data_IF_292426343247
#
_entry.id   IF_292426343247
#
_cell.length_a   1.000
_cell.length_b   1.000
_cell.length_c   1.000
_cell.angle_alpha   90.00
_cell.angle_beta   90.00
_cell.angle_gamma   90.00
#
_symmetry.space_group_name_H-M   'P 1'
#
loop_
_entity.id
_entity.type
_entity.pdbx_description
1 polymer ?
#
# COMPACT_ATOMS: atom_id res chain seq x y z
N UNK A 1 -7.20 -6.32 -32.59
CA UNK A 1 -8.51 -6.69 -32.14
C UNK A 1 -9.20 -7.56 -33.04
N UNK A 2 -8.67 -7.70 -34.18
CA UNK A 2 -9.34 -8.28 -35.05
C UNK A 2 -8.44 -9.81 -35.17
N UNK A 3 -7.28 -9.79 -34.83
CA UNK A 3 -6.29 -11.42 -34.74
C UNK A 3 -6.69 -12.14 -33.22
N UNK A 4 -7.66 -11.55 -32.47
CA UNK A 4 -7.71 -12.24 -31.10
C UNK A 4 -9.60 -13.16 -31.88
N UNK A 5 -10.28 -12.58 -32.23
CA UNK A 5 -11.49 -12.71 -33.14
C UNK A 5 -11.32 -13.73 -34.15
N UNK A 6 -10.04 -13.82 -34.59
CA UNK A 6 -9.67 -14.74 -35.84
C UNK A 6 -9.30 -15.99 -34.96
N UNK A 7 -8.22 -15.81 -34.18
CA UNK A 7 -8.50 -17.15 -33.27
C UNK A 7 -9.51 -17.56 -32.49
N UNK A 8 -9.98 -17.24 -32.16
CA UNK A 8 -11.35 -17.66 -31.35
C UNK A 8 -12.12 -18.36 -32.87
N UNK A 9 -12.67 -18.04 -33.49
CA UNK A 9 -13.12 -18.40 -34.87
C UNK A 9 -12.52 -19.59 -35.32
N UNK A 10 -10.97 -19.46 -35.65
CA UNK A 10 -10.45 -20.77 -35.61
C UNK A 10 -10.66 -21.77 -34.89
N UNK A 11 -10.39 -21.64 -33.82
CA UNK A 11 -10.34 -22.66 -32.69
C UNK A 11 -11.88 -23.22 -32.34
N UNK A 12 -12.69 -22.53 -32.24
CA UNK A 12 -14.20 -22.61 -32.46
C UNK A 12 -14.32 -23.78 -33.87
N UNK A 13 -14.05 -23.32 -35.09
CA UNK A 13 -14.18 -24.22 -36.09
C UNK A 13 -13.35 -25.31 -35.98
N UNK A 14 -12.14 -25.58 -35.34
CA UNK A 14 -11.28 -26.52 -35.08
C UNK A 14 -12.28 -27.42 -33.94
N UNK A 15 -12.52 -27.36 -32.92
CA UNK A 15 -13.63 -27.41 -31.81
C UNK A 15 -14.91 -28.56 -32.43
N UNK A 16 -15.25 -27.68 -33.28
CA UNK A 16 -16.70 -28.35 -34.13
C UNK A 16 -16.13 -29.28 -35.20
N UNK A 17 -14.96 -28.97 -35.64
CA UNK A 17 -14.05 -30.26 -36.37
C UNK A 17 -14.06 -31.54 -36.25
N UNK A 18 -13.55 -31.43 -34.55
CA UNK A 18 -13.37 -32.87 -34.28
C UNK A 18 -14.45 -33.44 -33.57
N UNK A 19 -15.05 -32.59 -33.21
CA UNK A 19 -16.54 -32.98 -32.95
C UNK A 19 -17.67 -33.88 -34.18
N UNK A 20 -17.20 -33.18 -35.19
CA UNK A 20 -18.11 -33.61 -36.58
C UNK A 20 -17.37 -34.95 -37.42
N UNK A 21 -16.43 -34.48 -37.21
CA UNK A 21 -15.22 -35.53 -38.74
C UNK A 21 -15.02 -37.14 -37.98
N UNK A 22 -14.98 -37.48 -36.67
CA UNK A 22 -15.47 -38.83 -36.61
C UNK A 22 -16.65 -39.32 -36.53
N UNK A 23 -17.44 -38.60 -36.23
CA UNK A 23 -19.18 -38.87 -36.51
C UNK A 23 -19.35 -39.34 -38.04
N UNK A 24 -18.74 -38.07 -38.87
CA UNK A 24 -18.94 -38.58 -40.04
C UNK A 24 -18.43 -39.54 -41.03
N UNK A 25 -17.19 -39.98 -40.40
CA UNK A 25 -15.97 -41.14 -40.99
C UNK A 25 -16.50 -42.08 -40.82
N UNK A 26 -17.27 -42.43 -39.86
CA UNK A 26 -18.14 -43.91 -39.43
C UNK A 26 -17.55 -45.23 -39.37
N UNK A 27 -17.81 -46.07 -38.13
CA UNK A 27 -17.26 -47.37 -38.40
C UNK A 27 -17.41 -48.30 -39.70
N UNK A 28 -17.14 -47.74 -40.80
CA UNK A 28 -17.38 -48.78 -42.15
C UNK A 28 -16.18 -49.55 -41.89
N UNK A 29 -14.78 -49.72 -41.58
CA UNK A 29 -13.97 -50.47 -40.96
C UNK A 29 -13.90 -51.88 -40.56
N UNK A 30 -15.21 -52.00 -39.46
CA UNK A 30 -15.22 -53.10 -38.43
C UNK A 30 -15.62 -54.45 -39.48
N UNK A 31 -17.34 -54.13 -39.94
CA UNK A 31 -18.23 -55.14 -40.64
C UNK A 31 -17.42 -55.84 -41.45
N UNK A 32 -16.94 -55.00 -42.27
CA UNK A 32 -16.35 -55.86 -44.20
C UNK A 32 -15.04 -56.89 -43.61
N UNK A 33 -14.55 -56.36 -42.64
CA UNK A 33 -13.43 -56.87 -41.36
C UNK A 33 -13.43 -58.42 -41.44
N UNK A 34 -14.52 -58.48 -40.49
CA UNK A 34 -14.96 -59.79 -39.83
C UNK A 34 -14.81 -61.08 -40.93
N UNK A 35 -16.26 -60.41 -41.73
CA UNK A 35 -16.63 -60.92 -42.63
C UNK A 35 -15.45 -61.80 -43.53
N UNK A 36 -14.88 -60.83 -44.17
CA UNK A 36 -13.23 -61.04 -45.12
C UNK A 36 -12.54 -62.26 -44.42
N UNK A 37 -11.81 -61.90 -43.45
CA UNK A 37 -11.23 -62.56 -41.98
C UNK A 37 -11.98 -63.92 -41.56
N UNK A 38 -12.87 -64.06 -41.68
CA UNK A 38 -14.04 -65.40 -41.34
C UNK A 38 -13.52 -66.33 -42.65
N UNK A 39 -13.98 -65.75 -44.12
CA UNK A 39 -14.28 -66.27 -45.21
C UNK A 39 -12.08 -66.39 -45.39
N UNK A 40 -11.27 -65.57 -45.24
CA UNK A 40 -9.69 -65.65 -45.87
C UNK A 40 -9.55 -67.05 -44.48
N UNK A 41 -9.63 -67.08 -43.12
CA UNK A 41 -9.50 -68.42 -42.63
C UNK A 41 -10.10 -69.79 -42.91
N UNK A 42 -11.10 -69.67 -43.56
CA UNK A 42 -11.66 -70.78 -44.53
C UNK A 42 -11.44 -71.50 -45.18
N UNK A 43 -10.66 -70.45 -46.12
CA UNK A 43 -9.68 -70.44 -47.58
C UNK A 43 -8.92 -70.85 -46.96
N UNK A 44 -7.98 -70.68 -45.88
CA UNK A 44 -6.32 -71.02 -45.65
C UNK A 44 -6.52 -72.31 -44.73
N UNK A 45 -7.55 -72.89 -44.43
CA UNK A 45 -8.37 -73.81 -43.56
C UNK A 45 -8.47 -74.97 -44.64
N UNK A 46 -8.65 -74.78 -45.95
CA UNK A 46 -9.01 -76.02 -46.54
C UNK A 46 -7.48 -75.97 -47.66
N UNK A 47 -7.09 -75.17 -47.74
CA UNK A 47 -5.41 -75.56 -48.63
C UNK A 47 -4.92 -75.77 -47.52
N UNK A 48 -4.93 -76.00 -46.37
CA UNK A 48 -3.92 -76.89 -45.24
C UNK A 48 -4.76 -78.35 -45.23
N UNK A 49 -5.90 -78.61 -45.55
CA UNK A 49 -6.02 -79.80 -45.93
C UNK A 49 -6.02 -80.64 -46.69
N UNK A 50 -5.67 -80.02 -48.18
CA UNK A 50 -5.68 -80.72 -48.73
C UNK A 50 -3.97 -80.59 -49.32
N UNK A 51 -3.23 -80.12 -48.22
CA UNK A 51 -1.67 -80.77 -48.34
C UNK A 51 -1.30 -81.46 -46.94
N UNK A 52 -2.08 -81.71 -46.02
CA UNK A 52 -2.29 -82.53 -44.96
C UNK A 52 -2.50 -84.49 -45.95
N UNK A 53 -3.44 -83.86 -46.92
CA UNK A 53 -4.21 -85.27 -47.61
C UNK A 53 -2.94 -85.54 -48.66
N UNK A 54 -2.42 -84.63 -49.29
CA UNK A 54 -1.22 -84.87 -49.96
C UNK A 54 0.13 -85.53 -49.35
N UNK A 55 0.30 -85.12 -48.21
CA UNK A 55 1.05 -86.00 -46.96
C UNK A 55 0.95 -87.22 -46.47
N UNK A 56 -0.32 -87.42 -46.89
CA UNK A 56 -0.87 -88.73 -45.68
C UNK A 56 -1.25 -88.58 -44.77
N UNK A 57 -1.65 -88.05 -44.55
CA UNK A 57 -1.54 -87.43 -42.46
C UNK A 57 -3.59 -87.34 -42.65
N UNK A 58 -4.04 -87.17 -43.32
CA UNK A 58 -5.30 -86.92 -42.88
C UNK A 58 -6.18 -88.35 -44.31
N UNK A 59 -7.08 -88.31 -44.35
CA UNK A 59 -8.21 -89.51 -44.96
C UNK A 59 -9.42 -88.83 -44.79
N UNK A 60 -10.44 -88.82 -45.75
CA UNK A 60 -11.87 -88.65 -45.77
C UNK A 60 -12.15 -87.29 -45.59
N UNK A 61 -10.95 -86.53 -46.32
CA UNK A 61 -11.47 -85.05 -47.10
C UNK A 61 -13.24 -84.56 -47.07
N UNK A 62 -13.82 -85.57 -47.66
CA UNK A 62 -15.91 -84.53 -47.90
C UNK A 62 -16.12 -84.87 -46.24
N UNK A 63 -15.83 -85.24 -45.68
CA UNK A 63 -16.23 -85.24 -44.04
C UNK A 63 -15.51 -84.12 -43.66
N UNK A 64 -14.27 -83.57 -43.29
CA UNK A 64 -13.32 -82.84 -42.92
C UNK A 64 -14.61 -81.53 -43.77
N UNK A 65 -14.60 -81.10 -44.73
CA UNK A 65 -14.82 -80.24 -45.30
C UNK A 65 -16.53 -79.83 -44.74
N UNK A 66 -17.00 -80.60 -44.16
CA UNK A 66 -18.85 -80.79 -44.30
C UNK A 66 -18.46 -80.26 -42.50
N UNK A 67 -17.60 -80.87 -42.08
CA UNK A 67 -17.18 -80.38 -40.29
C UNK A 67 -16.98 -78.86 -40.91
N UNK A 68 -16.24 -78.85 -41.34
CA UNK A 68 -15.49 -77.24 -41.60
C UNK A 68 -16.73 -76.01 -41.95
N UNK A 69 -17.92 -76.33 -42.78
CA UNK A 69 -18.89 -76.17 -43.37
C UNK A 69 -19.71 -75.47 -41.80
N UNK A 70 -19.69 -76.61 -41.49
CA UNK A 70 -21.08 -76.73 -40.16
C UNK A 70 -20.43 -75.69 -38.93
N UNK A 71 -19.05 -76.20 -38.81
CA UNK A 71 -18.44 -75.38 -37.47
C UNK A 71 -18.64 -73.74 -38.02
N UNK A 72 -18.42 -73.05 -39.20
CA UNK A 72 -18.91 -71.72 -39.88
C UNK A 72 -19.65 -71.54 -40.17
N UNK A 73 -20.88 -72.60 -40.09
CA UNK A 73 -22.05 -72.07 -40.23
C UNK A 73 -22.38 -71.45 -38.51
N UNK A 74 -22.37 -72.49 -37.31
CA UNK A 74 -22.30 -72.43 -36.12
C UNK A 74 -21.67 -70.91 -35.50
N UNK A 75 -20.24 -71.07 -35.86
CA UNK A 75 -19.78 -69.68 -35.45
C UNK A 75 -19.96 -68.11 -36.08
N UNK A 76 -21.28 -68.10 -37.17
CA UNK A 76 -22.07 -67.08 -37.46
C UNK A 76 -23.17 -66.82 -36.58
N UNK A 77 -22.95 -66.07 -35.26
CA UNK A 77 -23.70 -65.99 -34.52
C UNK A 77 -25.41 -65.14 -34.73
N UNK A 78 -26.13 -66.09 -34.40
CA UNK A 78 -27.60 -65.51 -35.08
C UNK A 78 -27.83 -64.66 -34.36
N UNK A 79 -27.13 -63.59 -33.99
CA UNK A 79 -27.75 -62.14 -33.70
C UNK A 79 -27.04 -61.33 -34.01
N UNK A 80 -26.22 -61.30 -35.67
CA UNK A 80 -25.84 -60.38 -35.86
C UNK A 80 -26.43 -59.27 -37.22
N UNK A 81 -27.71 -58.92 -36.17
CA UNK A 81 -28.30 -57.42 -36.44
C UNK A 81 -28.61 -56.90 -35.67
N UNK A 82 -27.99 -56.29 -34.89
CA UNK A 82 -28.16 -54.69 -34.38
C UNK A 82 -26.72 -54.07 -34.96
N UNK A 83 -26.90 -54.12 -36.31
CA UNK A 83 -26.81 -52.70 -37.15
C UNK A 83 -26.85 -51.53 -36.26
N UNK A 84 -25.99 -50.88 -35.19
CA UNK A 84 -26.19 -49.53 -34.43
C UNK A 84 -26.49 -48.65 -35.54
N UNK A 85 -27.83 -48.31 -35.61
CA UNK A 85 -28.16 -47.24 -36.70
C UNK A 85 -27.75 -46.19 -36.54
N UNK A 86 -26.52 -45.75 -37.68
CA UNK A 86 -25.79 -45.14 -38.19
C UNK A 86 -26.43 -43.43 -37.41
N UNK A 87 -25.67 -43.02 -36.06
CA UNK A 87 -26.11 -41.72 -35.49
C UNK A 87 -26.99 -40.95 -36.97
N UNK A 88 -27.80 -40.65 -36.66
CA UNK A 88 -28.22 -39.91 -38.21
C UNK A 88 -27.59 -38.26 -38.31
N UNK A 89 -27.31 -37.63 -39.40
CA UNK A 89 -26.54 -36.41 -39.42
C UNK A 89 -26.97 -35.41 -38.49
N UNK A 90 -28.01 -35.59 -38.74
CA UNK A 90 -29.21 -34.31 -37.99
C UNK A 90 -28.95 -34.40 -36.53
N UNK A 91 -28.59 -35.13 -35.86
CA UNK A 91 -27.99 -35.55 -34.21
C UNK A 91 -26.91 -34.52 -34.37
N UNK A 92 -25.77 -34.23 -35.16
CA UNK A 92 -24.65 -33.51 -35.06
C UNK A 92 -25.37 -32.30 -34.95
N UNK A 93 -26.60 -31.77 -35.19
CA UNK A 93 -26.73 -30.26 -35.62
C UNK A 93 -27.12 -29.47 -34.25
N UNK A 94 -27.79 -30.55 -32.73
CA UNK A 94 -28.53 -30.30 -31.48
C UNK A 94 -26.84 -30.28 -31.11
N UNK A 95 -26.00 -31.22 -30.84
CA UNK A 95 -24.45 -31.15 -30.15
C UNK A 95 -23.77 -30.08 -30.67
N UNK A 96 -23.91 -29.88 -32.29
CA UNK A 96 -22.73 -28.40 -32.64
C UNK A 96 -23.33 -27.35 -32.34
N UNK A 97 -24.76 -26.56 -31.98
CA UNK A 97 -25.09 -25.52 -31.68
C UNK A 97 -25.46 -25.67 -30.22
N UNK A 98 -25.25 -26.52 -29.21
CA UNK A 98 -25.22 -26.33 -28.12
C UNK A 98 -23.69 -26.29 -27.42
N UNK A 99 -22.74 -26.86 -28.23
CA UNK A 99 -21.25 -26.69 -28.32
C UNK A 99 -21.18 -24.75 -28.23
N UNK A 100 -21.57 -24.30 -29.73
CA UNK A 100 -21.41 -23.22 -30.02
C UNK A 100 -21.90 -21.90 -29.03
N UNK A 101 -23.19 -22.11 -28.23
CA UNK A 101 -23.75 -21.81 -27.71
C UNK A 101 -23.60 -21.66 -25.87
N UNK A 102 -22.72 -23.07 -26.08
CA UNK A 102 -22.14 -23.19 -24.51
C UNK A 102 -20.32 -22.35 -24.36
N UNK A 103 -20.18 -22.25 -25.69
CA UNK A 103 -18.75 -21.77 -25.98
C UNK A 103 -19.18 -20.30 -25.91
N UNK A 104 -19.99 -19.70 -26.55
CA UNK A 104 -20.52 -18.52 -26.61
C UNK A 104 -20.67 -17.95 -24.92
N UNK A 105 -21.67 -18.73 -24.17
CA UNK A 105 -22.19 -18.44 -23.47
C UNK A 105 -20.81 -18.17 -21.93
N UNK A 106 -20.13 -19.12 -22.28
CA UNK A 106 -18.99 -18.94 -20.98
C UNK A 106 -17.89 -17.85 -21.58
N UNK A 107 -17.81 -17.47 -22.80
CA UNK A 107 -16.83 -16.12 -23.17
C UNK A 107 -17.68 -15.12 -23.13
N UNK A 108 -19.18 -15.03 -22.71
CA UNK A 108 -19.55 -13.83 -22.45
C UNK A 108 -20.01 -13.81 -20.98
N UNK A 109 -19.66 -14.86 -20.04
CA UNK A 109 -19.60 -14.83 -18.60
C UNK A 109 -18.03 -14.70 -18.25
N UNK A 110 -17.55 -14.87 -18.92
CA UNK A 110 -15.73 -14.86 -18.37
C UNK A 110 -14.64 -13.68 -19.36
N UNK A 111 -15.14 -13.66 -20.39
CA UNK A 111 -14.38 -12.91 -21.68
C UNK A 111 -14.42 -11.56 -21.44
N UNK A 112 -14.28 -11.07 -20.57
CA UNK A 112 -14.30 -9.76 -20.43
C UNK A 112 -14.26 -8.27 -21.21
N UNK A 113 -15.58 -8.46 -21.75
CA UNK A 113 -16.16 -7.89 -22.93
C UNK A 113 -16.04 -6.15 -22.36
N UNK A 114 -16.79 -5.73 -21.47
CA UNK A 114 -17.08 -4.90 -20.55
C UNK A 114 -15.74 -4.09 -20.28
N UNK A 115 -15.05 -5.19 -20.02
CA UNK A 115 -13.98 -4.01 -19.54
C UNK A 115 -12.98 -4.12 -20.46
N UNK A 116 -12.83 -4.30 -21.44
CA UNK A 116 -12.41 -3.97 -22.76
C UNK A 116 -12.93 -2.81 -23.40
N UNK A 117 -14.20 -2.65 -23.82
CA UNK A 117 -15.21 -1.54 -23.85
C UNK A 117 -14.74 -0.23 -22.85
N UNK A 118 -15.01 -0.40 -22.07
CA UNK A 118 -14.93 0.83 -20.94
C UNK A 118 -13.40 1.08 -20.80
N UNK A 119 -12.18 0.52 -20.91
CA UNK A 119 -10.90 0.47 -21.04
C UNK A 119 -11.04 1.50 -22.90
N UNK A 120 -11.53 1.08 -23.80
CA UNK A 120 -11.54 1.48 -24.85
C UNK A 120 -12.03 3.28 -24.72
N UNK A 121 -13.11 3.24 -24.05
CA UNK A 121 -13.63 4.69 -23.83
C UNK A 121 -12.82 5.27 -23.16
N UNK A 122 -12.05 4.80 -21.96
CA UNK A 122 -11.06 5.61 -21.29
C UNK A 122 -9.87 6.00 -21.95
N UNK A 123 -9.04 5.21 -23.04
CA UNK A 123 -8.50 5.38 -24.14
C UNK A 123 -8.74 6.82 -24.84
N UNK A 124 -9.98 6.32 -25.61
CA UNK A 124 -10.81 7.92 -26.07
C UNK A 124 -10.72 9.01 -25.42
N UNK A 125 -11.43 9.28 -23.86
CA UNK A 125 -11.14 10.29 -23.14
C UNK A 125 -9.78 10.50 -22.98
N UNK A 126 -8.58 9.92 -22.53
CA UNK A 126 -7.37 10.41 -22.57
C UNK A 126 -7.15 11.51 -22.63
N UNK A 127 -6.46 12.05 -23.99
CA UNK A 127 -6.59 13.47 -24.88
C UNK A 127 -7.45 14.70 -23.74
N UNK A 128 -8.27 14.64 -23.49
CA UNK A 128 -9.62 15.48 -22.85
C UNK A 128 -9.02 15.71 -21.58
N UNK A 129 -8.97 14.44 -20.87
CA UNK A 129 -8.30 14.36 -19.60
C UNK A 129 -7.21 15.07 -19.08
N UNK A 130 -6.46 14.75 -19.72
CA UNK A 130 -4.86 15.63 -20.00
C UNK A 130 -5.24 17.27 -20.54
N UNK A 131 -5.73 17.24 -21.18
CA UNK A 131 -6.10 19.05 -21.53
C UNK A 131 -6.70 19.72 -20.35
N UNK A 132 -7.62 18.88 -19.63
CA UNK A 132 -7.95 19.44 -18.23
C UNK A 132 -7.26 19.79 -17.11
N UNK A 133 -6.00 18.82 -17.45
CA UNK A 133 -4.89 19.27 -16.21
C UNK A 133 -4.34 19.98 -16.70
N UNK A 134 -4.01 20.93 -17.94
CA UNK A 134 -3.46 21.49 -18.61
C UNK A 134 -3.88 23.30 -18.44
N UNK A 135 -5.40 23.29 -18.54
CA UNK A 135 -6.02 24.49 -18.49
C UNK A 135 -6.44 24.90 -16.82
N UNK A 136 -6.09 25.63 -16.16
CA UNK A 136 -6.35 26.13 -14.65
C UNK A 136 -7.91 26.20 -14.86
N UNK A 137 -8.40 26.47 -16.21
CA UNK A 137 -9.84 26.96 -15.76
C UNK A 137 -10.98 25.97 -16.12
N UNK A 138 -10.28 24.74 -16.42
CA UNK A 138 -11.06 23.57 -16.53
C UNK A 138 -11.76 22.94 -14.84
N UNK A 139 -12.99 22.12 -15.33
CA UNK A 139 -13.58 21.61 -14.09
C UNK A 139 -12.66 20.84 -13.31
N UNK A 140 -12.52 20.55 -11.94
CA UNK A 140 -11.59 19.81 -11.60
C UNK A 140 -11.93 18.42 -11.58
N UNK A 141 -10.66 17.18 -11.42
CA UNK A 141 -10.76 15.92 -12.06
C UNK A 141 -11.57 15.70 -10.89
N UNK A 142 -12.70 14.36 -11.30
CA UNK A 142 -13.39 13.76 -10.21
C UNK A 142 -12.43 12.42 -9.38
N UNK A 143 -13.06 12.22 -8.41
CA UNK A 143 -11.93 10.89 -8.10
C UNK A 143 -11.81 9.71 -9.08
N UNK A 144 -13.02 9.25 -10.06
CA UNK A 144 -13.10 8.79 -11.07
C UNK A 144 -12.62 9.03 -12.14
N UNK A 145 -12.03 10.54 -12.72
CA UNK A 145 -11.33 11.16 -13.76
C UNK A 145 -9.96 10.49 -13.01
N UNK A 146 -9.74 10.39 -12.42
CA UNK A 146 -7.98 10.30 -11.34
C UNK A 146 -7.67 8.79 -11.77
N UNK A 147 -8.95 7.95 -11.37
CA UNK A 147 -9.22 6.39 -11.57
C UNK A 147 -8.84 6.05 -13.01
N UNK A 148 -9.59 7.08 -13.98
CA UNK A 148 -9.52 6.20 -15.70
C UNK A 148 -7.87 7.16 -16.14
N UNK A 149 -7.43 8.16 -15.74
CA UNK A 149 -6.65 8.89 -15.67
C UNK A 149 -4.84 7.57 -15.21
N UNK A 150 -5.45 6.96 -14.80
CA UNK A 150 -4.60 6.26 -13.68
C UNK A 150 -4.12 4.90 -14.72
N UNK A 151 -5.49 4.45 -15.26
CA UNK A 151 -5.22 3.39 -16.36
C UNK A 151 -4.78 3.60 -17.05
N UNK A 152 -5.11 4.97 -18.47
CA UNK A 152 -4.73 5.22 -19.23
C UNK A 152 -3.18 5.61 -18.98
N UNK A 153 -2.66 6.28 -18.41
CA UNK A 153 -1.47 6.34 -17.84
C UNK A 153 -0.72 4.89 -18.17
N UNK A 154 -1.16 3.42 -17.22
CA UNK A 154 -0.37 2.67 -17.15
C UNK A 154 -0.30 2.12 -18.20
N UNK A 155 -1.68 2.32 -18.96
CA UNK A 155 -1.69 1.62 -20.58
C UNK A 155 -0.86 2.27 -21.65
N UNK A 156 -0.83 3.43 -21.28
CA UNK A 156 0.38 4.45 -22.09
C UNK A 156 2.16 3.98 -22.19
N UNK A 157 2.49 4.15 -20.80
CA UNK A 157 3.75 3.44 -20.50
C UNK A 157 4.06 2.49 -20.81
N UNK A 158 2.83 0.93 -20.84
CA UNK A 158 3.17 0.21 -21.33
C UNK A 158 4.15 -0.05 -22.55
N UNK A 159 3.55 0.93 -23.46
CA UNK A 159 3.87 1.15 -25.05
C UNK A 159 5.38 2.18 -25.07
N UNK A 160 5.46 2.94 -24.52
CA UNK A 160 6.29 4.00 -23.92
C UNK A 160 6.67 4.19 -22.57
N UNK A 161 7.92 3.34 -21.63
CA UNK A 161 8.15 3.41 -20.95
C UNK A 161 9.07 3.95 -20.61
N UNK A 162 9.26 5.30 -21.36
CA UNK A 162 10.61 5.89 -21.10
C UNK A 162 10.15 7.62 -21.16
N UNK A 163 8.50 7.68 -20.77
CA UNK A 163 8.29 8.81 -20.77
C UNK A 163 8.16 9.09 -19.04
N UNK A 164 9.22 10.02 -19.11
CA UNK A 164 9.07 10.24 -17.45
C UNK A 164 8.45 11.41 -16.72
N UNK A 165 7.61 12.29 -18.05
CA UNK A 165 6.19 13.00 -17.66
C UNK A 165 5.22 12.68 -17.33
N UNK A 166 5.19 10.50 -18.16
CA UNK A 166 3.51 9.96 -17.81
C UNK A 166 4.34 9.57 -16.66
N UNK A 167 5.10 8.80 -15.76
CA UNK A 167 5.69 8.37 -14.97
C UNK A 167 5.32 9.44 -13.92
N UNK A 168 5.51 10.93 -13.73
CA UNK A 168 5.82 11.58 -13.12
C UNK A 168 4.19 12.05 -12.75
N UNK A 169 3.56 12.18 -13.71
CA UNK A 169 1.71 12.23 -13.74
C UNK A 169 1.13 10.94 -13.05
N UNK A 170 1.36 9.89 -13.38
CA UNK A 170 1.15 8.73 -13.10
C UNK A 170 1.76 8.64 -11.20
N UNK A 171 2.88 9.10 -10.75
CA UNK A 171 3.59 9.42 -9.13
C UNK A 171 2.27 10.45 -8.49
N UNK A 172 1.38 11.53 -9.17
CA UNK A 172 0.73 11.98 -8.94
C UNK A 172 -0.96 12.05 -8.54
N UNK A 173 -0.96 10.90 -9.65
CA UNK A 173 -2.32 10.32 -9.56
C UNK A 173 -2.62 9.09 -8.29
N UNK A 174 -1.29 8.37 -7.53
CA UNK A 174 -0.94 7.91 -6.55
C UNK A 174 -1.16 8.66 -5.46
N UNK A 175 -0.48 9.61 -5.20
CA UNK A 175 -0.84 10.36 -4.11
C UNK A 175 -1.88 11.02 -4.21
N UNK A 176 -3.20 11.43 -5.46
CA UNK A 176 -4.39 11.36 -5.13
C UNK A 176 -5.42 11.03 -4.77
N UNK A 177 -5.11 9.21 -5.34
CA UNK A 177 -5.76 8.25 -4.79
C UNK A 177 -5.32 7.55 -3.29
N UNK A 178 -4.45 8.35 -2.77
CA UNK A 178 -3.77 7.92 -1.53
C UNK A 178 -3.27 6.59 -1.48
N UNK A 179 -2.89 6.41 -2.95
CA UNK A 179 -2.27 4.92 -3.13
C UNK A 179 -0.29 5.12 -2.89
N UNK A 180 0.46 5.27 -1.77
CA UNK A 180 1.66 5.39 -1.72
C UNK A 180 2.29 4.46 -2.43
N UNK A 181 2.20 3.09 -2.88
CA UNK A 181 2.86 2.64 -3.47
C UNK A 181 3.05 2.89 -4.89
N UNK A 182 1.95 3.35 -5.82
CA UNK A 182 2.12 3.72 -6.89
C UNK A 182 3.16 4.74 -7.03
N UNK A 183 2.78 5.50 -6.33
CA UNK A 183 3.12 7.08 -6.21
C UNK A 183 4.69 7.50 -6.10
N UNK A 184 5.11 6.02 -4.86
CA UNK A 184 6.52 6.32 -4.72
C UNK A 184 7.24 5.60 -5.90
N UNK A 185 6.59 4.35 -6.61
CA UNK A 185 7.05 3.50 -7.79
C UNK A 185 7.19 4.27 -9.34
N UNK A 186 6.21 5.12 -9.19
CA UNK A 186 5.75 6.21 -10.75
C UNK A 186 7.39 7.17 -10.78
N UNK A 187 7.56 8.02 -9.29
CA UNK A 187 8.26 9.35 -8.86
C UNK A 187 9.17 8.78 -9.04
N UNK A 188 9.72 7.22 -8.71
CA UNK A 188 11.10 6.95 -8.40
C UNK A 188 11.54 6.58 -10.15
N UNK A 189 10.74 6.11 -10.68
CA UNK A 189 11.11 5.72 -12.23
C UNK A 189 11.07 7.13 -13.32
N UNK A 190 10.35 8.18 -12.62
CA UNK A 190 10.41 9.64 -13.23
C UNK A 190 11.81 10.06 -12.74
N UNK A 191 12.35 10.10 -11.76
CA UNK A 191 13.46 10.55 -11.33
C UNK A 191 14.65 9.84 -12.03
N UNK A 192 14.29 8.68 -11.96
CA UNK A 192 15.72 7.64 -13.19
C UNK A 192 15.79 7.96 -14.29
N UNK A 193 14.47 8.10 -14.77
CA UNK A 193 14.71 8.80 -16.17
C UNK A 193 15.10 10.06 -16.72
N UNK A 194 14.47 11.01 -15.66
CA UNK A 194 15.00 12.82 -15.68
C UNK A 194 15.48 13.63 -14.54
N UNK A 195 16.71 12.99 -13.83
CA UNK A 195 17.32 13.50 -12.36
C UNK A 195 17.41 14.93 -12.22
N UNK A 196 17.41 16.02 -13.13
CA UNK A 196 18.10 17.12 -13.68
C UNK A 196 16.80 17.86 -13.93
N UNK A 197 15.30 17.14 -14.05
CA UNK A 197 13.74 17.89 -13.43
C UNK A 197 13.56 17.91 -12.58
N UNK A 198 13.49 19.59 -12.29
CA UNK A 198 12.92 20.00 -10.98
C UNK A 198 11.95 19.80 -10.72
N UNK A 199 10.82 19.73 -10.83
CA UNK A 199 9.39 19.17 -11.12
C UNK A 199 9.72 17.63 -10.76
N UNK A 200 9.93 16.56 -11.17
CA UNK A 200 10.37 15.26 -11.08
C UNK A 200 10.73 15.41 -10.13
N UNK A 201 12.21 15.93 -9.68
CA UNK A 201 13.11 15.79 -8.22
C UNK A 201 12.03 16.32 -7.13
N UNK A 202 11.29 17.04 -7.31
CA UNK A 202 10.27 17.70 -6.00
C UNK A 202 9.28 16.35 -5.51
N UNK A 203 8.44 16.21 -6.95
CA UNK A 203 7.73 15.31 -6.52
C UNK A 203 7.93 13.82 -6.11
N UNK A 204 9.46 13.50 -6.19
CA UNK A 204 9.62 12.02 -5.99
C UNK A 204 10.48 12.16 -4.19
N UNK A 205 11.31 13.91 -4.08
CA UNK A 205 11.32 14.13 -2.55
C UNK A 205 9.86 14.18 -2.02
N UNK A 206 8.50 14.05 -2.59
CA UNK A 206 7.59 14.92 -1.47
C UNK A 206 7.06 13.52 -1.25
N UNK A 207 7.09 12.17 -2.32
CA UNK A 207 6.41 10.70 -1.80
C UNK A 207 7.66 10.67 -0.49
N UNK A 208 8.77 10.51 -0.59
CA UNK A 208 9.49 10.07 0.06
C UNK A 208 9.70 10.59 1.61
N UNK A 209 9.66 11.94 1.70
CA UNK A 209 9.10 12.23 3.13
C UNK A 209 7.86 12.02 3.41
N UNK A 210 6.95 11.37 3.11
CA UNK A 210 5.56 11.09 3.45
C UNK A 210 5.76 9.17 3.39
N UNK A 211 7.08 8.68 3.77
CA UNK A 211 7.36 7.24 3.73
C UNK A 211 7.36 7.13 4.99
N UNK A 212 6.92 6.06 5.73
CA UNK A 212 6.85 5.08 6.85
C UNK A 212 8.20 4.79 7.25
N UNK A 213 9.14 4.57 6.07
CA UNK A 213 10.72 4.32 6.48
C UNK A 213 11.60 5.85 6.53
N UNK A 214 12.15 5.84 7.98
CA UNK A 214 13.00 6.85 8.12
C UNK A 214 14.11 7.12 7.30
N UNK A 215 14.73 5.83 6.00
CA UNK A 215 15.63 6.47 5.01
C UNK A 215 14.77 7.17 4.22
N UNK A 216 13.87 6.81 3.58
CA UNK A 216 13.40 7.43 2.58
C UNK A 216 13.19 8.66 3.14
N UNK A 217 12.81 8.81 4.59
CA UNK A 217 12.49 10.50 4.90
C UNK A 217 14.02 11.44 4.75
N UNK A 218 14.90 10.46 5.27
CA UNK A 218 16.53 11.36 5.00
C UNK A 218 16.93 11.61 3.55
N UNK A 219 16.34 10.99 2.48
CA UNK A 219 17.32 10.41 1.17
C UNK A 219 15.50 11.87 0.45
N UNK A 220 14.85 11.73 1.22
CA UNK A 220 13.77 13.20 0.47
C UNK A 220 14.54 14.44 1.22
N UNK A 221 14.92 14.57 2.24
CA UNK A 221 15.43 15.88 3.01
C UNK A 221 16.47 15.66 2.42
N UNK A 222 17.49 15.31 1.59
CA UNK A 222 18.98 15.26 1.23
C UNK A 222 18.71 15.83 -0.14
N UNK A 223 17.84 15.19 -1.23
CA UNK A 223 17.22 15.76 -2.07
C UNK A 223 16.83 17.46 -1.96
N UNK A 224 15.44 17.85 -1.13
CA UNK A 224 14.96 19.15 -0.68
C UNK A 224 16.61 19.96 -0.65
N UNK A 225 17.12 19.41 0.11
CA UNK A 225 18.41 20.51 0.27
C UNK A 225 19.25 20.70 -1.12
N UNK A 226 19.26 19.87 -1.68
CA UNK A 226 20.17 20.16 -2.81
C UNK A 226 19.44 21.02 -3.86
N UNK A 227 17.96 21.05 -3.98
CA UNK A 227 17.17 22.28 -4.25
C UNK A 227 17.34 23.46 -4.47
N UNK A 228 17.16 23.40 -3.01
CA UNK A 228 17.54 24.51 -2.39
C UNK A 228 19.16 25.51 -2.49
N UNK A 229 19.93 24.36 -3.09
CA UNK A 229 21.09 25.08 -3.50
C UNK A 229 21.35 25.75 -4.45
N UNK A 230 19.98 25.81 -5.94
CA UNK A 230 19.73 26.26 -6.65
C UNK A 230 18.88 27.06 -7.06
N UNK A 231 18.01 26.75 -6.05
CA UNK A 231 17.01 28.05 -5.30
C UNK A 231 16.68 28.13 -4.40
N UNK A 232 17.19 29.19 -3.72
CA UNK A 232 16.85 29.82 -2.50
C UNK A 232 15.40 29.79 -1.49
N UNK A 233 15.22 30.43 -2.53
CA UNK A 233 13.82 30.85 -3.15
C UNK A 233 12.40 30.04 -3.21
N UNK A 234 12.48 28.91 -3.98
CA UNK A 234 11.49 28.12 -3.53
C UNK A 234 10.67 27.89 -2.38
N UNK A 235 9.69 28.66 -2.04
CA UNK A 235 8.42 28.21 -0.82
C UNK A 235 8.15 26.83 -0.91
N UNK A 236 7.91 25.79 -1.80
CA UNK A 236 7.28 24.91 -2.14
C UNK A 236 8.42 23.55 -1.31
N UNK A 237 9.64 23.94 -1.72
CA UNK A 237 10.74 23.07 -1.32
C UNK A 237 10.89 23.48 0.10
N UNK A 238 10.90 24.73 0.62
CA UNK A 238 11.47 25.14 1.76
C UNK A 238 10.06 24.69 2.80
N UNK A 239 8.79 24.82 2.43
CA UNK A 239 7.18 24.06 3.02
C UNK A 239 7.96 22.62 3.43
N UNK A 240 7.96 21.87 2.24
CA UNK A 240 8.40 20.23 2.57
C UNK A 240 9.17 20.14 3.37
N UNK A 241 10.68 20.63 3.06
CA UNK A 241 11.67 20.56 4.35
C UNK A 241 11.67 20.59 5.40
N UNK A 242 10.34 22.25 5.84
CA UNK A 242 10.78 22.60 6.84
C UNK A 242 9.54 21.56 7.64
N UNK A 243 8.66 21.09 7.23
CA UNK A 243 7.59 20.02 7.49
C UNK A 243 8.42 18.57 8.16
N UNK A 244 9.34 18.15 6.77
CA UNK A 244 9.60 16.98 7.28
C UNK A 244 10.59 16.85 8.28
N UNK A 245 11.60 18.01 8.23
CA UNK A 245 12.52 18.01 9.66
C UNK A 245 11.74 18.47 10.70
N UNK A 246 10.81 18.88 11.02
CA UNK A 246 9.89 18.85 12.56
C UNK A 246 9.24 17.14 12.41
N UNK A 247 8.62 16.75 11.68
CA UNK A 247 7.64 15.51 11.57
C UNK A 247 9.52 14.16 12.23
N UNK A 248 10.22 14.47 11.73
CA UNK A 248 11.80 13.65 12.34
C UNK A 248 12.26 13.78 13.92
N UNK A 249 11.64 15.46 14.23
CA UNK A 249 12.52 15.75 15.68
C UNK A 249 13.47 16.74 15.52
N UNK A 250 14.08 16.87 14.63
CA UNK A 250 15.37 17.69 13.95
C UNK A 250 14.38 19.40 13.62
N UNK A 251 14.07 19.70 15.07
CA UNK A 251 13.39 21.31 15.23
C UNK A 251 14.21 22.29 15.07
N UNK A 252 15.57 22.48 15.59
CA UNK A 252 16.68 23.56 15.09
C UNK A 252 16.48 23.75 13.30
N UNK A 253 16.41 22.83 12.17
CA UNK A 253 16.72 22.75 11.11
C UNK A 253 15.44 22.92 10.65
N UNK A 254 14.33 22.35 11.51
CA UNK A 254 12.64 23.02 10.33
C UNK A 254 12.57 24.33 10.81
N UNK A 255 13.39 24.94 12.33
CA UNK A 255 13.05 26.42 12.77
C UNK A 255 13.80 27.31 11.67
N UNK A 256 15.10 26.68 10.88
CA UNK A 256 16.01 27.67 10.56
C UNK A 256 15.26 27.76 8.60
N UNK A 257 14.62 26.60 8.39
CA UNK A 257 13.65 26.55 7.44
C UNK A 257 12.73 27.56 7.07
N UNK A 258 11.64 27.39 8.28
CA UNK A 258 10.61 28.19 8.32
C UNK A 258 10.94 29.96 8.74
N UNK A 259 11.98 30.20 9.20
CA UNK A 259 12.59 31.83 9.06
C UNK A 259 12.90 32.02 7.98
N UNK A 260 13.80 31.66 6.87
CA UNK A 260 13.90 31.55 5.62
C UNK A 260 12.59 31.59 4.89
N UNK A 261 11.93 31.00 5.31
CA UNK A 261 10.43 31.06 4.36
C UNK A 261 9.88 32.70 4.58
N UNK A 262 10.14 32.97 6.17
CA UNK A 262 9.25 33.98 6.30
C UNK A 262 9.79 35.52 5.94
N UNK A 263 11.25 35.09 5.41
CA UNK A 263 12.16 36.51 4.58
C UNK A 263 11.72 36.45 3.25
N UNK A 264 11.21 35.32 2.92
CA UNK A 264 10.92 35.39 1.51
C UNK A 264 9.08 35.69 1.22
N UNK A 265 8.60 35.27 2.33
CA UNK A 265 7.00 35.55 1.90
C UNK A 265 6.85 36.92 1.62
N UNK A 266 5.77 37.34 1.06
CA UNK A 266 5.27 38.93 0.59
C UNK A 266 4.62 39.13 1.85
N UNK A 267 4.69 40.40 1.96
CA UNK A 267 4.03 41.06 3.52
C UNK A 267 2.73 40.90 3.20
N UNK A 268 1.74 40.56 4.58
CA UNK A 268 0.71 40.36 4.64
C UNK A 268 0.40 39.02 4.01
N UNK A 269 0.60 38.16 3.79
CA UNK A 269 0.49 36.52 3.80
C UNK A 269 -0.03 35.92 4.79
N UNK A 270 -0.88 34.87 4.57
CA UNK A 270 -2.06 34.53 6.11
C UNK A 270 -0.84 33.24 6.52
N UNK A 271 0.00 32.87 5.20
CA UNK A 271 0.79 31.56 5.61
C UNK A 271 1.81 32.33 6.30
N UNK A 272 2.19 33.62 6.92
CA UNK A 272 3.20 33.85 7.40
C UNK A 272 2.99 33.36 9.49
N UNK A 273 1.77 33.99 9.20
CA UNK A 273 0.89 33.35 10.67
C UNK A 273 0.98 32.24 10.68
N UNK A 274 0.95 30.75 10.33
CA UNK A 274 1.01 29.32 10.52
C UNK A 274 2.68 29.10 10.32
N UNK A 275 3.28 29.84 9.70
CA UNK A 275 4.75 29.46 9.78
C UNK A 275 5.68 30.12 11.05
N UNK A 276 4.74 30.91 11.87
CA UNK A 276 5.30 31.59 12.64
C UNK A 276 4.57 30.79 14.38
N UNK A 277 3.82 30.32 13.85
CA UNK A 277 2.79 29.36 15.08
C UNK A 277 3.95 27.86 15.15
N UNK A 278 4.32 27.53 14.13
CA UNK A 278 5.13 26.35 13.33
C UNK A 278 6.32 26.22 14.26
N UNK A 279 7.09 27.31 13.82
CA UNK A 279 8.32 28.14 14.78
C UNK A 279 8.63 28.21 16.22
N UNK A 280 7.14 28.61 16.77
CA UNK A 280 6.80 28.31 18.22
C UNK A 280 6.62 26.98 18.61
N UNK A 281 5.70 26.05 18.08
CA UNK A 281 5.72 24.94 18.14
C UNK A 281 6.62 24.09 18.24
N UNK A 282 7.99 23.96 17.38
CA UNK A 282 9.00 23.65 17.52
C UNK A 282 9.94 24.47 18.29
N UNK A 283 10.13 25.63 18.82
CA UNK A 283 10.89 26.02 19.85
C UNK A 283 10.36 25.43 21.48
N UNK A 284 9.00 25.41 21.16
CA UNK A 284 8.52 24.33 22.71
C UNK A 284 8.88 23.21 22.76
N UNK A 285 8.97 22.39 21.63
CA UNK A 285 9.37 21.08 21.59
C UNK A 285 10.90 20.55 21.54
N UNK A 286 11.72 21.80 21.24
CA UNK A 286 13.41 21.70 21.23
C UNK A 286 13.91 21.56 22.92
N UNK A 287 12.62 22.51 23.20
CA UNK A 287 13.20 22.75 24.94
C UNK A 287 14.10 24.37 24.69
N UNK A 288 14.02 24.84 23.05
CA UNK A 288 14.54 26.45 22.80
C UNK A 288 13.54 27.52 23.29
N UNK A 289 12.31 27.00 24.15
CA UNK A 289 11.45 28.07 24.26
C UNK A 289 12.21 29.26 25.26
N UNK A 290 11.51 30.93 24.85
CA UNK A 290 12.21 31.68 25.29
C UNK A 290 11.82 31.64 27.17
N UNK A 291 11.68 30.92 27.53
CA UNK A 291 11.38 30.80 29.22
C UNK A 291 12.06 29.84 29.79
N UNK A 292 12.82 30.32 31.17
CA UNK A 292 13.57 29.69 31.80
C UNK A 292 13.46 30.36 33.32
N UNK A 293 12.73 29.23 34.20
CA UNK A 293 13.03 29.65 35.39
C UNK A 293 13.96 29.06 36.20
N UNK A 294 14.40 29.74 36.73
CA UNK A 294 15.70 28.86 37.83
C UNK A 294 15.07 29.50 39.18
N UNK A 295 15.22 28.03 39.68
CA UNK A 295 14.81 27.45 41.03
C UNK A 295 15.86 27.11 41.95
N UNK A 296 15.86 28.37 42.99
CA UNK A 296 16.76 27.78 44.35
C UNK A 296 16.18 27.19 45.30
N UNK A 297 16.70 26.19 45.87
CA UNK A 297 16.10 25.37 47.38
C UNK A 297 17.13 25.50 48.08
N UNK A 298 16.58 25.90 48.95
CA UNK A 298 17.29 25.85 50.65
C UNK A 298 16.65 25.09 51.86
N UNK A 299 16.92 24.64 53.10
CA UNK A 299 16.19 24.05 53.72
C UNK A 299 16.21 25.24 55.24
N UNK A 300 15.04 25.03 55.98
CA UNK A 300 15.99 26.40 56.98
C UNK A 300 16.17 25.08 58.19
N UNK A 301 17.15 25.54 59.57
CA UNK A 301 17.62 24.82 60.30
C UNK A 301 16.91 23.56 60.78
N UNK A 302 15.72 24.13 60.78
CA UNK A 302 15.29 22.55 61.41
C UNK A 302 14.79 21.87 60.20
N UNK A 303 14.33 22.26 59.53
CA UNK A 303 14.13 20.77 58.24
C UNK A 303 15.67 19.80 57.81
N UNK A 304 16.65 20.67 57.90
CA UNK A 304 17.79 19.90 58.34
C UNK A 304 18.35 19.28 58.71
N UNK A 305 17.80 19.22 59.91
CA UNK A 305 17.95 18.21 60.98
C UNK A 305 17.05 17.15 61.28
N UNK A 306 15.91 17.33 60.29
CA UNK A 306 14.91 15.47 60.21
C UNK A 306 14.79 15.80 59.09
N UNK A 307 15.22 16.04 58.21
CA UNK A 307 15.24 15.53 56.57
C UNK A 307 15.52 14.09 56.35
N UNK A 308 14.57 13.21 56.00
CA UNK A 308 14.69 11.72 55.60
C UNK A 308 15.69 11.45 55.03
N UNK A 309 15.93 9.60 54.88
CA UNK A 309 16.97 9.75 54.30
C UNK A 309 16.85 9.18 52.93
N UNK A 310 15.32 8.88 52.25
CA UNK A 310 14.86 8.84 50.81
C UNK A 310 13.57 9.50 50.72
N UNK A 311 13.46 10.04 49.90
CA UNK A 311 11.86 11.08 49.28
C UNK A 311 12.40 11.55 47.84
N UNK A 312 11.20 12.32 47.49
CA UNK A 312 10.95 12.90 45.89
C UNK A 312 11.01 14.25 46.54
N UNK A 313 11.72 14.94 45.99
CA UNK A 313 11.48 16.18 45.77
C UNK A 313 10.21 16.58 44.52
N UNK A 314 9.25 17.35 45.07
CA UNK A 314 8.22 17.89 43.81
C UNK A 314 7.96 19.49 43.76
N UNK A 315 8.63 19.76 42.42
CA UNK A 315 8.74 21.29 42.15
C UNK A 315 7.00 21.38 41.34
N UNK A 316 6.48 22.79 41.88
CA UNK A 316 5.40 22.63 41.13
C UNK A 316 5.20 24.46 40.59
N UNK A 317 4.75 24.85 39.66
CA UNK A 317 4.90 26.04 39.19
C UNK A 317 3.09 26.53 39.36
N UNK A 318 2.41 27.26 39.80
CA UNK A 318 1.45 27.35 39.30
C UNK A 318 0.92 29.06 39.07
N UNK A 319 -0.29 29.62 38.68
CA UNK A 319 -0.44 31.05 38.43
C UNK A 319 -1.19 31.67 39.70
N UNK A 320 -1.05 31.15 40.95
CA UNK A 320 -1.30 31.79 42.19
C UNK A 320 -2.89 31.58 42.73
N UNK A 321 -3.51 31.68 41.20
CA UNK A 321 -5.44 31.35 41.29
C UNK A 321 -5.75 30.46 41.28
N UNK A 322 -5.33 29.22 40.94
CA UNK A 322 -5.52 27.75 40.40
C UNK A 322 -4.57 26.96 41.10
N UNK A 323 -5.38 26.37 42.42
CA UNK A 323 -4.41 25.24 43.04
C UNK A 323 -3.77 23.95 41.80
N UNK A 324 -4.40 24.10 40.05
CA UNK A 324 -3.63 22.98 39.34
C UNK A 324 -1.84 23.73 39.02
N UNK A 325 -1.24 22.73 39.31
CA UNK A 325 0.26 23.32 38.78
C UNK A 325 0.04 23.00 36.79
N UNK A 326 0.64 24.20 36.59
CA UNK A 326 0.81 24.55 34.77
C UNK A 326 2.23 23.00 34.54
N UNK A 327 3.37 23.54 35.65
CA UNK A 327 4.35 22.81 35.09
C UNK A 327 4.95 21.96 36.51
N UNK A 328 5.38 20.78 36.70
CA UNK A 328 6.33 20.43 37.53
C UNK A 328 7.36 19.23 37.13
N UNK A 329 8.08 19.21 38.21
CA UNK A 329 9.15 18.77 38.30
C UNK A 329 9.57 17.67 39.50
N UNK A 330 9.66 16.31 38.81
CA UNK A 330 10.19 15.45 39.97
C UNK A 330 11.47 15.02 39.70
N UNK A 331 12.32 15.12 41.42
CA UNK A 331 13.65 15.02 41.84
C UNK A 331 13.86 14.14 42.74
N UNK A 332 14.40 12.79 42.67
CA UNK A 332 14.95 12.38 44.27
C UNK A 332 15.50 13.24 45.28
N UNK A 333 15.44 12.88 46.17
CA UNK A 333 16.18 13.63 47.39
C UNK A 333 17.22 13.70 47.19
N UNK A 334 18.14 14.66 47.46
CA UNK A 334 19.39 15.32 46.84
C UNK A 334 20.03 15.92 47.73
N UNK A 335 21.27 16.19 47.95
CA UNK A 335 21.59 17.41 49.00
C UNK A 335 21.35 18.45 48.78
N UNK A 336 21.10 19.55 49.66
CA UNK A 336 20.80 21.08 49.46
C UNK A 336 21.83 21.69 49.66
N UNK A 337 22.15 23.62 49.71
CA UNK A 337 21.13 23.90 48.38
C UNK A 337 21.02 23.17 47.01
N UNK A 338 19.76 22.87 46.35
CA UNK A 338 19.46 22.40 44.84
C UNK A 338 19.14 23.89 44.54
N UNK A 339 19.94 23.58 43.07
CA UNK A 339 19.92 25.07 42.14
C UNK A 339 19.17 23.75 40.85
N UNK A 340 18.22 24.21 40.14
CA UNK A 340 17.59 23.86 38.87
C UNK A 340 16.75 24.45 38.17
N UNK A 341 16.60 24.41 37.22
CA UNK A 341 15.57 25.12 36.03
C UNK A 341 14.67 24.82 35.44
N UNK A 342 13.75 25.60 35.25
CA UNK A 342 12.26 25.06 34.48
C UNK A 342 11.81 25.82 33.36
N UNK A 343 11.37 24.79 32.34
CA UNK A 343 11.08 25.62 30.99
C UNK A 343 9.57 25.02 30.70
N UNK A 344 9.65 25.44 29.39
CA UNK A 344 7.84 25.11 28.95
C UNK A 344 7.57 23.39 28.53
N UNK A 345 8.90 22.79 28.68
CA UNK A 345 9.32 21.14 28.08
C UNK A 345 8.68 20.82 29.56
N UNK A 346 8.70 21.03 31.10
CA UNK A 346 7.84 20.92 32.18
C UNK A 346 6.25 21.08 32.59
N UNK A 347 5.69 21.22 30.96
CA UNK A 347 4.01 21.85 31.26
C UNK A 347 3.41 20.38 31.45
N UNK A 348 2.31 20.85 32.43
CA UNK A 348 1.56 19.63 32.66
C UNK A 348 0.25 19.37 31.50
N UNK A 349 0.44 20.29 30.62
CA UNK A 349 -1.00 20.37 29.89
C UNK A 349 -0.27 21.27 28.29
N UNK A 350 -0.66 20.57 27.40
CA UNK A 350 -0.04 21.35 25.70
C UNK A 350 -0.26 23.09 25.96
N UNK A 351 -2.03 23.13 26.32
CA UNK A 351 -1.94 24.91 26.32
C UNK A 351 -1.75 25.73 27.69
N UNK A 352 -1.46 25.20 28.53
CA UNK A 352 -0.87 25.88 29.50
C UNK A 352 0.35 25.95 29.88
N UNK A 353 1.09 26.32 29.69
CA UNK A 353 2.78 26.42 29.85
C UNK A 353 3.08 27.53 30.66
N UNK A 354 4.34 27.15 30.93
CA UNK A 354 4.94 28.64 31.86
C UNK A 354 5.29 29.52 30.99
N UNK A 355 5.21 29.85 29.79
CA UNK A 355 5.24 31.17 28.48
C UNK A 355 4.09 31.79 28.91
N UNK A 356 3.11 31.13 28.86
CA UNK A 356 1.67 31.76 29.54
C UNK A 356 1.52 32.63 30.36
N UNK A 357 2.38 32.42 31.52
CA UNK A 357 2.12 33.03 32.63
C UNK A 357 2.18 34.57 33.22
N UNK A 358 1.51 34.93 33.51
CA UNK A 358 2.43 36.63 33.89
C UNK A 358 2.30 37.00 35.25
N UNK A 359 2.18 35.78 35.95
CA UNK A 359 2.49 35.68 37.47
C UNK A 359 2.52 34.15 38.01
N UNK A 360 3.64 34.14 38.82
CA UNK A 360 3.43 32.66 38.91
C UNK A 360 4.28 32.67 40.87
N UNK A 361 3.89 31.49 41.12
CA UNK A 361 4.11 30.72 42.60
C UNK A 361 4.42 29.59 42.21
N UNK A 362 5.82 29.31 43.10
CA UNK A 362 6.71 27.70 43.05
C UNK A 362 6.44 27.42 44.23
N UNK A 363 6.09 26.25 44.12
CA UNK A 363 5.69 25.39 45.44
C UNK A 363 6.86 24.11 46.03
N UNK A 364 7.39 24.28 46.66
CA UNK A 364 8.66 23.29 46.56
C UNK A 364 8.38 22.22 48.02
N UNK A 365 7.93 20.60 47.80
CA UNK A 365 7.53 19.99 48.28
C UNK A 365 8.79 18.77 48.57
N UNK A 366 9.46 18.39 49.80
CA UNK A 366 10.13 17.10 50.03
C UNK A 366 8.64 16.14 50.37
N UNK A 367 8.50 15.05 50.03
CA UNK A 367 7.68 14.01 49.76
C UNK A 367 8.43 12.65 50.66
N UNK A 368 8.44 12.09 51.46
CA UNK A 368 9.32 10.78 52.36
C UNK A 368 8.43 9.74 51.25
N UNK A 369 7.43 9.50 51.31
CA UNK A 369 6.26 8.24 50.95
C UNK A 369 6.60 8.88 49.08
N UNK A 370 6.92 9.58 48.53
CA UNK A 370 7.17 9.74 47.18
C UNK A 370 5.77 9.93 46.50
N UNK A 371 4.64 10.19 47.33
CA UNK A 371 3.45 10.33 46.45
C UNK A 371 3.38 12.00 46.18
N UNK A 372 2.67 11.79 45.55
CA UNK A 372 2.21 13.11 44.30
C UNK A 372 1.41 14.21 44.79
N UNK A 373 0.48 13.52 45.91
CA UNK A 373 -0.37 13.99 46.61
C UNK A 373 0.34 14.42 48.00
N UNK A 374 -0.07 15.54 48.14
CA UNK A 374 0.20 15.97 49.63
C UNK A 374 -0.04 14.97 50.75
N UNK A 375 0.82 14.75 51.83
CA UNK A 375 0.60 13.49 52.90
C UNK A 375 0.99 14.55 54.09
N UNK A 376 0.01 14.55 54.98
CA UNK A 376 0.66 14.51 56.53
C UNK A 376 1.88 14.46 56.79
N UNK A 377 2.84 15.71 57.25
CA UNK A 377 4.72 15.34 57.40
C UNK A 377 4.86 15.86 56.83
N UNK A 378 4.48 16.04 55.17
CA UNK A 378 5.49 16.25 54.31
C UNK A 378 6.03 17.76 54.66
N UNK A 379 7.33 17.92 54.26
CA UNK A 379 7.67 19.52 54.42
C UNK A 379 8.22 20.04 53.04
N UNK A 380 7.59 21.30 52.81
CA UNK A 380 7.13 22.24 52.05
C UNK A 380 8.16 23.79 52.15
N UNK A 381 7.46 24.49 50.98
CA UNK A 381 7.81 26.05 50.94
C UNK A 381 7.47 26.69 49.69
N UNK A 382 6.82 27.54 49.93
CA UNK A 382 6.36 28.85 48.72
C UNK A 382 6.89 29.64 48.62
N UNK A 383 7.52 30.17 47.37
CA UNK A 383 7.26 31.37 46.81
C UNK A 383 6.30 32.18 46.97
N UNK A 384 6.70 34.06 47.15
CA UNK A 384 5.60 34.75 47.25
C UNK A 384 5.47 34.53 45.52
N UNK A 385 3.86 35.11 45.41
CA UNK A 385 3.31 35.69 43.69
C UNK A 385 4.10 36.29 43.73
N UNK A 386 4.52 36.30 42.27
CA UNK A 386 6.07 37.03 41.79
C UNK A 386 5.48 37.19 40.24
N UNK A 387 5.48 38.39 39.77
CA UNK A 387 5.35 38.58 37.62
C UNK A 387 6.40 37.90 37.17
N UNK A 388 6.21 37.38 36.38
CA UNK A 388 7.01 36.72 35.53
C UNK A 388 6.69 36.92 33.80
N UNK A 389 7.78 37.02 32.90
CA UNK A 389 8.00 37.35 31.50
C UNK A 389 8.92 36.14 30.73
N UNK A 390 8.70 35.33 30.95
CA UNK A 390 9.81 34.38 30.17
C UNK A 390 10.99 34.12 31.31
N UNK A 391 11.36 34.90 31.61
CA UNK A 391 12.81 34.46 32.35
C UNK A 391 12.80 34.72 33.59
N UNK A 392 13.41 33.76 34.99
CA UNK A 392 13.20 34.54 36.29
C UNK A 392 14.33 33.91 36.89
N UNK A 393 14.49 34.10 38.25
CA UNK A 393 14.59 33.41 39.29
C UNK A 393 13.84 33.63 40.56
N UNK A 394 13.70 32.37 41.18
CA UNK A 394 13.20 32.55 42.50
C UNK A 394 13.81 31.34 43.40
N UNK A 395 14.05 31.86 44.40
CA UNK A 395 14.50 31.08 45.57
C UNK A 395 13.36 31.18 47.07
N UNK A 396 13.13 29.43 47.11
CA UNK A 396 12.54 29.14 47.52
C UNK A 396 13.41 28.24 49.28
N UNK A 397 12.72 28.50 50.15
CA UNK A 397 13.66 27.93 51.95
C UNK A 397 12.11 27.01 52.41
N UNK A 398 12.56 25.47 52.36
CA UNK A 398 11.65 24.88 52.97
C UNK A 398 11.21 24.86 54.34
N UNK A 399 10.55 25.43 54.66
CA UNK A 399 10.50 25.84 56.59
C UNK A 399 8.89 25.40 56.92
N UNK A 400 8.34 25.06 56.05
CA UNK A 400 6.93 24.77 57.05
C UNK A 400 6.44 22.95 56.72
N UNK A 401 5.47 22.01 57.38
CA UNK A 401 5.19 21.16 57.32
C UNK A 401 3.61 21.30 56.98
N UNK A 402 3.22 20.03 56.07
CA UNK A 402 1.72 19.58 55.77
C UNK A 402 0.86 19.30 56.93
N UNK A 403 0.28 19.90 57.85
CA UNK A 403 -0.74 20.04 58.79
C UNK A 403 -1.38 18.16 59.28
#
# INVERSE_FOLDING_TARGET
MSIFWLIIVVMLMIAVALFVVPVLRGDRAEHTSRDALNKAFYQHRLSELEQDEDQGVVDERPQHIRELQENLLSDIPEQATRVGQPIGRWTLVPGTLLLVLVTLGFYFYVGGLGQVSAWNQIMARMPDLRHRIADENSPPLTIMDVQDLGLGLRTDLQKDPSNAKDWMLLGRVGMALNNASTATQAFAHAYQLSPSDAEIKLGYAEVLTRSADPQDNISGSKLLRSMLEQNQANLRVLSLLAYNEFEQGHYPQAIGAWQLMLKILPPGDKRGDMVRASIEQARVKSGQGNVSLGINVTLSVEVAKQLPQQGTVFISVTDGSNPVPVAVKKLPLSRFPLAMTMDDSNAMMPQRLLSSLHQLKVRVRISPNGLATPSKGDWYGDSSLTDFSGNGQVSIEINQQVP
#
